data_IF_115850797135
#
_entry.id   IF_115850797135
#
_cell.length_a   1.000
_cell.length_b   1.000
_cell.length_c   1.000
_cell.angle_alpha   90.00
_cell.angle_beta   90.00
_cell.angle_gamma   90.00
#
_symmetry.space_group_name_H-M   'P 1'
#
loop_
_entity.id
_entity.type
_entity.pdbx_description
1 polymer ?
#
# COMPACT_ATOMS: atom_id res chain seq x y z
N UNK A 1 -30.19 -15.19 15.46
CA UNK A 1 -29.91 -16.55 14.45
C UNK A 1 -29.76 -15.48 13.30
N UNK A 2 -28.70 -15.04 12.95
CA UNK A 2 -28.47 -15.06 11.23
C UNK A 2 -28.55 -16.02 10.21
N UNK A 3 -29.76 -15.80 8.71
CA UNK A 3 -30.09 -16.29 8.15
C UNK A 3 -29.01 -16.59 7.03
N UNK A 4 -28.92 -17.33 6.62
CA UNK A 4 -27.36 -18.51 5.68
C UNK A 4 -27.50 -17.29 4.74
N UNK A 5 -28.02 -16.22 4.36
CA UNK A 5 -27.79 -15.35 3.33
C UNK A 5 -27.43 -13.98 3.97
N UNK A 6 -27.65 -13.85 5.03
CA UNK A 6 -26.67 -12.78 5.85
C UNK A 6 -25.32 -12.75 6.23
N UNK A 7 -25.16 -13.75 6.75
CA UNK A 7 -23.76 -14.22 6.97
C UNK A 7 -22.81 -14.43 5.49
N UNK A 8 -23.62 -14.94 4.40
CA UNK A 8 -22.40 -15.16 3.34
C UNK A 8 -22.88 -13.27 2.94
N UNK A 9 -23.29 -12.71 3.44
CA UNK A 9 -22.99 -11.30 2.76
C UNK A 9 -22.12 -10.53 3.62
N UNK A 10 -22.06 -10.66 4.95
CA UNK A 10 -20.89 -10.19 5.62
C UNK A 10 -19.35 -10.90 5.75
N UNK A 11 -19.66 -12.33 4.76
CA UNK A 11 -18.30 -13.18 4.90
C UNK A 11 -17.56 -12.47 3.45
N UNK A 12 -18.33 -11.97 2.32
CA UNK A 12 -17.73 -11.26 1.26
C UNK A 12 -16.53 -10.54 1.44
N UNK A 13 -16.70 -9.29 2.47
CA UNK A 13 -15.39 -8.54 2.20
C UNK A 13 -14.15 -9.17 3.26
N UNK A 14 -14.66 -10.45 3.99
CA UNK A 14 -13.49 -11.07 4.80
C UNK A 14 -12.78 -12.00 3.49
N UNK A 15 -13.77 -12.78 2.61
CA UNK A 15 -12.73 -13.16 2.16
C UNK A 15 -11.89 -12.33 1.03
N UNK A 16 -12.54 -11.05 0.36
CA UNK A 16 -11.67 -10.59 -0.11
C UNK A 16 -10.82 -9.36 0.45
N UNK A 17 -10.80 -9.27 1.62
CA UNK A 17 -9.51 -8.55 2.86
C UNK A 17 -8.64 -9.93 2.83
N UNK A 18 -8.70 -11.43 2.90
CA UNK A 18 -7.84 -12.60 2.79
C UNK A 18 -7.26 -12.70 1.53
N UNK A 19 -8.08 -12.46 0.46
CA UNK A 19 -7.33 -12.83 -0.87
C UNK A 19 -6.51 -11.41 -0.74
N UNK A 20 -6.58 -10.36 -0.73
CA UNK A 20 -5.86 -9.33 -1.17
C UNK A 20 -4.82 -9.85 0.09
N UNK A 21 -4.84 -10.09 1.31
CA UNK A 21 -3.66 -9.46 2.29
C UNK A 21 -2.88 -11.57 1.72
N UNK A 22 -3.09 -12.52 1.15
CA UNK A 22 -2.68 -13.40 0.88
C UNK A 22 -1.55 -12.97 -0.86
N UNK A 23 -2.11 -11.51 -1.73
CA UNK A 23 -1.87 -11.65 -2.59
C UNK A 23 -0.42 -10.64 -2.76
N UNK A 24 -0.77 -10.13 -1.30
CA UNK A 24 0.69 -9.02 -0.72
C UNK A 24 1.34 -10.23 0.00
N UNK A 25 1.20 -11.15 0.15
CA UNK A 25 2.48 -11.72 0.92
C UNK A 25 2.71 -12.74 0.11
N UNK A 26 2.34 -13.36 -1.27
CA UNK A 26 2.46 -14.18 -2.14
C UNK A 26 3.49 -12.89 -2.96
N UNK A 27 3.66 -11.44 -2.75
CA UNK A 27 3.95 -10.52 -4.30
C UNK A 27 5.56 -10.45 -3.14
N UNK A 28 5.44 -10.15 -2.00
CA UNK A 28 7.07 -10.56 -1.16
C UNK A 28 7.73 -11.71 -1.64
N UNK A 29 7.53 -12.77 -2.03
CA UNK A 29 8.43 -13.51 -2.67
C UNK A 29 8.91 -13.24 -3.97
N UNK A 30 8.21 -12.27 -4.67
CA UNK A 30 8.67 -12.02 -6.09
C UNK A 30 9.44 -11.22 -6.16
N UNK A 31 10.71 -10.66 -7.09
CA UNK A 31 11.58 -9.76 -7.18
C UNK A 31 10.90 -8.17 -7.19
N UNK A 32 9.60 -7.87 -7.24
CA UNK A 32 9.12 -6.89 -7.16
C UNK A 32 7.62 -6.42 -6.40
N UNK A 33 7.77 -6.20 -4.84
CA UNK A 33 7.06 -6.47 -4.09
C UNK A 33 5.42 -5.89 -5.07
N UNK A 34 4.26 -5.63 -4.53
CA UNK A 34 2.92 -5.73 -5.02
C UNK A 34 2.91 -3.95 -5.17
N UNK A 35 3.21 -3.21 -3.83
CA UNK A 35 3.53 -1.79 -3.58
C UNK A 35 4.08 -0.95 -4.70
N UNK A 36 5.99 -1.74 -4.93
CA UNK A 36 6.36 -1.16 -5.70
C UNK A 36 5.91 -1.27 -7.15
N UNK A 37 4.76 -2.40 -7.81
CA UNK A 37 4.17 -2.22 -8.87
C UNK A 37 2.81 -1.67 -9.12
N UNK A 38 2.30 -0.95 -7.70
CA UNK A 38 1.59 -0.40 -7.99
C UNK A 38 1.80 1.58 -8.04
N UNK A 39 3.17 1.68 -7.53
CA UNK A 39 3.69 2.61 -7.56
C UNK A 39 4.19 2.87 -8.60
N UNK A 40 4.70 2.47 -9.51
CA UNK A 40 5.30 2.26 -11.09
C UNK A 40 4.06 2.76 -12.21
N UNK A 41 3.05 2.36 -11.67
CA UNK A 41 1.61 2.41 -12.54
C UNK A 41 1.41 4.47 -12.04
N UNK A 42 1.65 4.96 -11.15
CA UNK A 42 1.48 6.00 -10.67
C UNK A 42 2.57 7.17 -11.04
N UNK A 43 3.42 6.69 -11.05
CA UNK A 43 4.86 7.06 -11.21
C UNK A 43 6.11 6.37 -11.79
N UNK A 44 6.29 6.72 -13.11
CA UNK A 44 7.40 6.06 -14.36
C UNK A 44 8.81 6.45 -13.26
N UNK A 45 8.93 5.61 -12.31
CA UNK A 45 10.60 5.46 -11.91
C UNK A 45 11.63 4.56 -12.31
N UNK A 46 12.40 5.20 -12.73
CA UNK A 46 13.44 4.76 -13.35
C UNK A 46 13.93 3.55 -12.81
N UNK A 47 14.23 2.21 -13.43
CA UNK A 47 14.43 1.05 -13.08
C UNK A 47 15.71 1.32 -12.03
N UNK A 48 16.68 2.10 -12.68
CA UNK A 48 18.25 2.03 -11.40
C UNK A 48 17.35 2.36 -9.72
N UNK A 49 16.03 3.10 -9.79
CA UNK A 49 15.74 3.58 -8.70
C UNK A 49 15.34 2.12 -7.47
N UNK A 50 14.79 1.26 -8.22
CA UNK A 50 14.03 0.01 -7.70
C UNK A 50 15.06 -0.47 -7.37
N UNK A 51 16.82 -0.52 -7.54
CA UNK A 51 17.61 -1.27 -7.45
C UNK A 51 18.36 -0.66 -5.79
N UNK A 52 18.18 0.67 -5.90
CA UNK A 52 18.51 1.16 -4.29
C UNK A 52 18.05 0.63 -2.95
N UNK A 53 18.59 0.16 -2.21
CA UNK A 53 18.90 -1.15 -1.01
C UNK A 53 17.33 -0.16 -0.15
N UNK A 54 17.50 0.73 0.19
CA UNK A 54 16.62 1.66 0.86
C UNK A 54 15.70 1.57 0.56
N UNK A 55 15.00 1.99 -0.66
CA UNK A 55 13.53 1.85 -1.61
C UNK A 55 13.24 0.56 -1.93
N UNK A 56 13.88 -0.40 -1.82
CA UNK A 56 13.41 -1.82 -2.08
C UNK A 56 12.77 -2.18 -0.55
N UNK A 57 13.51 -1.79 0.69
CA UNK A 57 13.24 -2.06 1.91
C UNK A 57 12.01 -1.54 1.89
N UNK A 58 12.07 0.29 2.09
CA UNK A 58 10.86 0.86 1.99
C UNK A 58 9.57 0.12 0.93
N UNK A 59 9.54 -0.59 -0.05
CA UNK A 59 8.55 -1.11 -0.99
C UNK A 59 8.13 -2.54 0.06
N UNK A 60 9.18 -3.38 0.63
CA UNK A 60 8.92 -4.62 1.02
C UNK A 60 8.10 -4.16 2.30
N UNK A 61 8.82 -3.62 3.04
CA UNK A 61 7.63 -3.04 4.68
C UNK A 61 6.48 -2.24 4.17
N UNK A 62 6.16 -1.53 3.11
CA UNK A 62 5.17 -1.31 3.31
C UNK A 62 3.94 -2.22 2.56
N UNK A 63 4.66 -3.42 1.69
CA UNK A 63 3.73 -4.55 1.27
C UNK A 63 3.32 -5.26 2.42
N UNK A 64 4.44 -5.60 3.56
CA UNK A 64 4.64 -6.63 4.47
C UNK A 64 2.89 -5.78 5.21
N UNK A 65 3.47 -4.07 5.60
CA UNK A 65 2.43 -4.01 6.47
C UNK A 65 1.02 -3.86 5.79
N UNK A 66 0.69 -3.57 4.56
CA UNK A 66 -0.37 -3.46 3.67
C UNK A 66 -1.48 -5.24 3.98
N UNK A 67 -0.33 -6.15 4.00
CA UNK A 67 -0.57 -7.54 4.05
C UNK A 67 -1.27 -8.05 5.19
N UNK A 68 -0.58 -7.20 6.66
CA UNK A 68 -0.89 -6.92 7.82
C UNK A 68 -2.00 -6.38 8.10
N UNK A 69 -2.27 -5.50 7.68
CA UNK A 69 -3.51 -4.48 8.33
C UNK A 69 -4.58 -5.49 7.35
N UNK A 70 -5.02 -6.08 6.04
CA UNK A 70 -5.55 -7.03 5.89
C UNK A 70 -6.22 -7.82 6.26
N UNK A 71 -5.19 -8.78 6.63
CA UNK A 71 -5.09 -9.78 7.72
C UNK A 71 -5.84 -9.81 9.18
N UNK A 72 -5.41 -8.72 9.78
CA UNK A 72 -5.76 -8.04 10.68
C UNK A 72 -7.01 -7.66 10.98
N UNK A 73 -7.73 -6.86 9.24
CA UNK A 73 -9.12 -6.73 9.46
C UNK A 73 -9.93 -7.45 9.14
N UNK A 74 -9.50 -8.97 8.17
CA UNK A 74 -10.04 -9.96 8.16
C UNK A 74 -10.94 -10.68 9.33
N UNK A 75 -9.54 -10.92 10.29
CA UNK A 75 -9.59 -11.55 11.61
C UNK A 75 -10.50 -11.33 12.48
N UNK A 76 -10.43 -9.78 12.89
CA UNK A 76 -11.29 -9.06 13.55
C UNK A 76 -12.71 -8.78 13.00
N UNK A 77 -12.97 -8.78 11.90
CA UNK A 77 -14.00 -8.26 11.22
C UNK A 77 -14.90 -10.08 11.80
N UNK A 78 -14.17 -11.18 11.30
CA UNK A 78 -14.42 -12.16 11.24
C UNK A 78 -15.12 -12.80 13.04
N UNK A 79 -14.16 -12.66 14.09
CA UNK A 79 -14.31 -12.36 15.26
C UNK A 79 -15.89 -11.60 15.74
N UNK A 80 -15.87 -10.42 14.88
CA UNK A 80 -16.65 -9.23 15.63
C UNK A 80 -17.97 -10.09 15.15
N UNK A 81 -18.11 -10.38 13.89
CA UNK A 81 -19.48 -11.02 13.39
C UNK A 81 -19.40 -12.54 14.19
N UNK A 82 -18.85 -13.06 15.02
CA UNK A 82 -19.32 -14.26 15.46
C UNK A 82 -19.50 -13.66 17.20
N UNK A 83 -19.17 -12.48 17.83
CA UNK A 83 -19.37 -12.09 18.96
C UNK A 83 -20.76 -11.30 19.16
N UNK A 84 -21.01 -9.95 18.26
CA UNK A 84 -21.37 -9.03 18.43
C UNK A 84 -22.63 -9.41 17.87
N UNK A 85 -23.77 -8.62 18.19
CA UNK A 85 -25.00 -8.16 17.90
C UNK A 85 -25.11 -7.74 15.92
N UNK A 86 -25.71 -7.63 15.20
CA UNK A 86 -25.44 -7.05 13.88
C UNK A 86 -25.16 -5.26 13.78
N UNK A 87 -26.25 -5.12 14.66
CA UNK A 87 -25.96 -3.56 14.63
C UNK A 87 -24.97 -2.71 15.08
N UNK A 88 -24.33 -3.45 16.42
CA UNK A 88 -22.79 -2.82 17.08
C UNK A 88 -22.30 -3.61 16.07
N UNK A 89 -21.96 -4.62 15.14
CA UNK A 89 -21.11 -5.02 14.34
C UNK A 89 -20.64 -4.04 13.17
N UNK A 90 -21.87 -3.66 12.38
CA UNK A 90 -22.11 -3.11 11.38
C UNK A 90 -21.62 -1.06 11.83
N UNK A 91 -21.44 -0.67 12.40
CA UNK A 91 -21.05 0.67 13.32
C UNK A 91 -19.70 -0.11 13.62
N UNK A 92 -19.20 -0.64 14.41
CA UNK A 92 -18.00 -0.64 14.74
C UNK A 92 -16.85 -0.86 13.76
N UNK A 93 -17.22 -2.05 12.88
CA UNK A 93 -16.91 -1.68 11.62
C UNK A 93 -16.31 -1.19 10.58
N UNK A 94 -17.70 -0.51 10.49
CA UNK A 94 -17.67 0.89 9.54
C UNK A 94 -16.34 2.04 9.85
N UNK A 95 -16.62 2.03 11.04
CA UNK A 95 -15.54 3.51 11.88
C UNK A 95 -14.29 2.47 11.52
N UNK A 96 -14.01 1.67 12.09
CA UNK A 96 -12.89 0.82 12.57
C UNK A 96 -12.18 0.84 10.97
N UNK A 97 -12.70 0.45 9.70
CA UNK A 97 -12.09 0.09 8.81
C UNK A 97 -12.09 1.65 8.33
N UNK A 98 -12.39 2.66 8.24
CA UNK A 98 -12.10 3.91 8.09
C UNK A 98 -11.36 4.56 8.95
N UNK A 99 -11.11 4.35 9.98
CA UNK A 99 -9.98 4.98 10.85
C UNK A 99 -8.95 4.38 10.24
N UNK A 100 -8.75 2.98 9.99
CA UNK A 100 -7.78 1.91 9.67
C UNK A 100 -6.87 1.82 8.45
N UNK A 101 -7.66 2.54 7.57
CA UNK A 101 -7.03 2.57 6.05
C UNK A 101 -6.84 4.31 6.11
N UNK A 102 -7.75 5.01 6.55
CA UNK A 102 -7.07 6.13 6.76
C UNK A 102 -5.38 6.50 7.38
N UNK A 103 -5.67 5.43 8.43
CA UNK A 103 -3.89 5.78 9.10
C UNK A 103 -3.24 5.00 8.45
N UNK A 104 -3.16 4.06 7.52
CA UNK A 104 -2.56 2.70 6.81
C UNK A 104 -1.99 3.67 5.66
N UNK A 105 -2.81 4.45 4.61
CA UNK A 105 -2.57 5.29 3.83
C UNK A 105 -1.72 7.05 3.98
N UNK A 106 -1.95 7.41 5.21
CA UNK A 106 -1.02 8.28 6.02
C UNK A 106 0.16 7.85 6.43
N UNK A 107 0.52 6.64 6.86
CA UNK A 107 1.28 6.34 7.15
C UNK A 107 2.19 5.78 6.23
N UNK A 108 1.51 5.69 4.75
CA UNK A 108 2.46 5.50 3.67
C UNK A 108 3.03 6.39 3.23
N UNK A 109 2.06 7.35 2.95
CA UNK A 109 2.27 8.37 2.25
C UNK A 109 3.64 9.59 3.31
N UNK A 110 3.56 9.23 4.87
CA UNK A 110 4.90 10.09 5.84
C UNK A 110 5.96 8.97 4.92
N UNK A 111 6.24 7.60 4.85
CA UNK A 111 7.22 6.79 5.00
C UNK A 111 7.37 7.02 3.69
N UNK A 112 7.21 7.11 2.91
CA UNK A 112 7.35 7.36 1.57
C UNK A 112 8.01 9.02 1.07
N UNK A 113 7.16 9.29 1.66
CA UNK A 113 7.84 11.54 1.68
C UNK A 113 9.59 11.27 2.56
N UNK A 114 9.69 10.41 3.88
CA UNK A 114 10.82 10.80 4.67
C UNK A 114 11.56 9.85 3.86
N UNK A 115 11.56 8.93 2.97
CA UNK A 115 12.47 7.95 1.92
C UNK A 115 13.32 9.01 1.12
N UNK A 116 11.71 9.30 -0.15
CA UNK A 116 12.05 10.50 -1.14
C UNK A 116 12.92 11.88 -0.59
N UNK A 117 13.21 12.36 0.32
CA UNK A 117 13.78 13.46 1.37
C UNK A 117 15.35 13.06 1.29
N UNK A 118 15.40 11.94 2.08
CA UNK A 118 16.61 11.28 2.40
C UNK A 118 17.41 10.93 1.01
N UNK A 119 16.56 10.71 0.19
CA UNK A 119 17.29 10.12 -1.10
C UNK A 119 17.70 11.40 -2.02
N UNK A 120 17.02 12.63 -1.62
CA UNK A 120 17.59 13.97 -2.13
C UNK A 120 16.31 14.11 -4.02
N UNK A 121 14.86 12.98 -3.65
CA UNK A 121 14.06 12.73 -4.63
C UNK A 121 13.05 14.28 -4.76
N UNK A 122 13.25 14.91 -3.72
CA UNK A 122 12.07 16.07 -3.35
C UNK A 122 13.13 17.27 -3.73
N UNK A 123 14.39 17.45 -3.83
CA UNK A 123 15.18 18.66 -3.22
C UNK A 123 15.00 19.26 -4.59
N UNK A 124 14.05 20.70 -4.53
CA UNK A 124 13.56 21.55 -5.30
C UNK A 124 15.12 21.95 -6.59
N UNK A 125 16.35 22.30 -6.03
CA UNK A 125 17.07 22.17 -6.04
C UNK A 125 18.75 21.41 -7.12
N UNK A 126 17.93 20.50 -7.72
CA UNK A 126 18.83 20.34 -9.16
C UNK A 126 18.69 21.05 -10.10
N UNK A 127 19.67 21.72 -10.30
CA UNK A 127 19.61 22.65 -11.89
C UNK A 127 19.68 21.83 -13.11
N UNK A 128 18.08 22.21 -13.69
CA UNK A 128 18.21 21.76 -14.99
C UNK A 128 19.19 21.47 -15.09
N UNK A 129 19.47 20.35 -15.69
CA UNK A 129 20.50 19.82 -16.76
C UNK A 129 20.82 20.85 -17.92
N UNK A 130 21.85 21.93 -17.51
CA UNK A 130 22.27 22.17 -18.67
C UNK A 130 22.64 22.00 -20.53
N UNK A 131 21.75 21.55 -20.71
CA UNK A 131 21.52 21.32 -22.27
C UNK A 131 23.17 21.40 -22.80
N UNK A 132 24.11 20.73 -23.12
CA UNK A 132 25.07 21.18 -24.02
C UNK A 132 24.39 22.32 -24.84
N UNK A 133 25.52 23.43 -24.64
CA UNK A 133 25.51 24.14 -26.04
C UNK A 133 25.41 22.89 -27.50
N UNK A 134 24.52 23.44 -28.27
CA UNK A 134 25.12 23.28 -29.84
C UNK A 134 26.44 23.53 -30.48
N UNK A 135 26.91 22.58 -30.02
CA UNK A 135 28.17 22.95 -30.99
C UNK A 135 28.29 23.18 -32.17
N UNK A 136 28.94 24.47 -32.76
CA UNK A 136 28.61 25.56 -33.70
C UNK A 136 29.57 24.15 -34.86
N UNK A 137 28.16 23.98 -35.88
CA UNK A 137 28.99 23.21 -36.95
C UNK A 137 29.53 24.61 -37.76
N UNK A 138 31.16 24.33 -38.25
CA UNK A 138 31.86 24.74 -39.12
C UNK A 138 31.20 25.20 -40.45
N UNK A 139 31.62 26.43 -41.44
CA UNK A 139 30.86 26.45 -42.15
C UNK A 139 31.56 25.91 -43.44
#
# INVERSE_FOLDING_TARGET
LLTDSTFLYFLQPIISDGVVATAFLVSLLTARPMVARLAGDFYPMDDELHLRPRIRRLFWCLTLGWALLCLGKATATLWLLQSQPLATFVLVKSVSVLLLNGAAVATTIAAATFVARREGLLDPGLPEQVLPEPVPVPA
#
